data_IF_189533105646
#
_entry.id   IF_189533105646
#
_cell.length_a   1.000
_cell.length_b   1.000
_cell.length_c   1.000
_cell.angle_alpha   90.00
_cell.angle_beta   90.00
_cell.angle_gamma   90.00
#
_symmetry.space_group_name_H-M   'P 1'
#
loop_
_entity.id
_entity.type
_entity.pdbx_description
1 polymer ?
#
# COMPACT_ATOMS: atom_id res chain seq x y z
N UNK A 1 29.05 -3.33 10.64
CA UNK A 1 28.21 -2.34 11.57
C UNK A 1 27.99 -3.23 12.23
N UNK A 2 26.62 -4.03 11.94
CA UNK A 2 25.51 -4.99 12.32
C UNK A 2 26.52 -5.80 13.32
N UNK A 3 27.41 -6.48 12.86
CA UNK A 3 28.01 -7.61 13.39
C UNK A 3 28.82 -7.08 15.09
N UNK A 4 29.41 -6.04 15.18
CA UNK A 4 29.33 -5.46 16.23
C UNK A 4 28.62 -4.62 17.49
N UNK A 5 27.45 -4.09 16.54
CA UNK A 5 26.56 -3.73 17.67
C UNK A 5 25.66 -4.91 18.14
N UNK A 6 25.96 -6.24 17.20
CA UNK A 6 24.88 -7.22 17.99
C UNK A 6 26.32 -8.02 19.12
N UNK A 7 27.51 -7.87 18.94
CA UNK A 7 28.37 -8.18 19.73
C UNK A 7 28.26 -7.65 20.97
N UNK A 8 28.03 -6.59 20.89
CA UNK A 8 27.87 -5.53 22.17
C UNK A 8 27.10 -5.83 22.94
N UNK A 9 25.93 -5.99 22.43
CA UNK A 9 24.33 -6.43 22.93
C UNK A 9 24.47 -7.76 23.51
N UNK A 10 24.94 -8.37 23.11
CA UNK A 10 25.41 -9.76 23.15
C UNK A 10 25.92 -10.00 24.89
N UNK A 11 26.70 -9.53 24.85
CA UNK A 11 28.01 -8.96 26.17
C UNK A 11 27.51 -8.52 27.07
N UNK A 12 26.85 -7.27 26.55
CA UNK A 12 25.86 -6.79 28.24
C UNK A 12 24.48 -7.55 28.49
N UNK A 13 23.73 -8.45 27.57
CA UNK A 13 22.87 -9.42 27.83
C UNK A 13 23.55 -10.53 28.84
N UNK A 14 24.93 -11.52 28.16
CA UNK A 14 25.39 -11.89 29.14
C UNK A 14 25.74 -11.37 30.53
N UNK A 15 26.29 -9.93 30.80
CA UNK A 15 26.45 -9.86 32.16
C UNK A 15 25.43 -9.26 32.76
N UNK A 16 24.19 -9.52 32.11
CA UNK A 16 22.90 -9.28 32.42
C UNK A 16 22.56 -10.45 33.22
N UNK A 17 22.80 -11.75 32.95
CA UNK A 17 22.68 -12.84 33.28
C UNK A 17 23.67 -13.13 34.37
N UNK A 18 24.83 -13.10 34.39
CA UNK A 18 25.85 -13.46 35.06
C UNK A 18 25.38 -12.73 36.64
N UNK A 19 24.93 -11.43 36.55
CA UNK A 19 24.44 -10.38 37.64
C UNK A 19 23.35 -11.12 38.15
N UNK A 20 22.22 -11.73 37.49
CA UNK A 20 21.19 -12.31 37.73
C UNK A 20 21.50 -13.92 38.81
N UNK A 21 22.45 -14.53 38.31
CA UNK A 21 22.80 -15.99 38.86
C UNK A 21 23.79 -15.39 39.98
N UNK A 22 24.51 -14.78 40.01
CA UNK A 22 25.47 -14.11 41.66
C UNK A 22 23.86 -13.67 42.48
N UNK A 23 23.03 -12.73 42.33
CA UNK A 23 22.04 -12.03 43.05
C UNK A 23 20.99 -13.80 43.51
N UNK A 24 21.28 -14.51 42.69
CA UNK A 24 20.26 -15.99 43.13
C UNK A 24 21.21 -16.95 44.75
N UNK A 25 22.75 -16.72 43.82
CA UNK A 25 23.19 -17.41 44.76
C UNK A 25 23.37 -16.25 46.40
N UNK A 26 23.96 -15.18 46.08
CA UNK A 26 23.79 -14.76 47.32
C UNK A 26 22.56 -14.76 48.09
N UNK A 27 21.35 -14.93 47.65
CA UNK A 27 20.06 -15.27 48.58
C UNK A 27 20.27 -16.45 48.94
N UNK A 28 20.46 -17.16 48.24
CA UNK A 28 20.67 -18.77 48.55
C UNK A 28 21.53 -18.95 49.81
N UNK A 29 22.49 -17.74 49.84
CA UNK A 29 24.11 -18.08 50.69
C UNK A 29 23.50 -17.42 51.86
N UNK A 30 22.21 -16.25 51.69
CA UNK A 30 21.74 -15.27 52.98
C UNK A 30 22.64 -14.26 53.16
N UNK A 31 23.35 -13.99 51.72
CA UNK A 31 24.14 -12.44 51.43
C UNK A 31 23.18 -11.91 51.40
N UNK A 32 23.82 -10.08 51.55
CA UNK A 32 22.96 -9.18 51.02
C UNK A 32 23.35 -8.79 49.47
N UNK A 33 22.27 -9.45 48.64
CA UNK A 33 22.74 -8.75 47.24
C UNK A 33 23.57 -7.97 46.48
N UNK A 34 24.60 -7.84 46.11
CA UNK A 34 25.23 -6.92 45.33
C UNK A 34 24.70 -5.83 44.24
N UNK A 35 24.37 -4.42 44.32
CA UNK A 35 24.13 -3.61 43.58
C UNK A 35 24.99 -3.01 42.37
N UNK A 36 24.60 -3.39 41.11
CA UNK A 36 25.24 -3.31 39.82
C UNK A 36 24.94 -1.89 39.14
N UNK A 37 24.36 -0.80 39.88
CA UNK A 37 24.14 0.35 39.24
C UNK A 37 25.33 0.50 37.76
N UNK A 38 26.51 0.25 37.58
CA UNK A 38 27.22 0.65 36.98
C UNK A 38 26.98 -0.43 35.30
N UNK A 39 26.37 -1.45 35.24
CA UNK A 39 26.33 -2.48 34.34
C UNK A 39 24.86 -1.47 34.09
N UNK A 40 23.39 -1.02 34.82
CA UNK A 40 22.44 -0.82 34.75
C UNK A 40 22.69 0.70 33.78
N UNK A 41 24.05 1.33 34.32
CA UNK A 41 23.87 2.59 33.54
C UNK A 41 24.85 2.62 32.08
N UNK A 42 25.75 1.49 32.08
CA UNK A 42 26.19 0.90 30.45
C UNK A 42 25.08 0.78 29.70
N UNK A 43 23.71 -0.39 30.00
CA UNK A 43 23.04 -0.65 29.86
C UNK A 43 21.91 0.58 28.98
N UNK A 44 21.55 1.36 30.03
CA UNK A 44 21.04 2.86 29.64
C UNK A 44 21.52 3.59 28.73
N UNK A 45 22.94 4.15 28.97
CA UNK A 45 23.63 4.73 28.09
C UNK A 45 23.92 3.94 26.48
N UNK A 46 23.92 2.19 26.55
CA UNK A 46 24.01 1.73 25.17
C UNK A 46 22.69 1.34 24.68
N UNK A 47 21.83 1.62 25.16
CA UNK A 47 20.44 1.53 24.41
C UNK A 47 20.19 2.64 23.36
N UNK A 48 20.56 3.78 23.71
CA UNK A 48 20.44 5.18 22.59
C UNK A 48 21.05 4.79 21.80
N UNK A 49 22.45 4.34 21.39
CA UNK A 49 23.36 3.99 20.41
C UNK A 49 23.23 2.52 19.82
N UNK A 50 22.64 1.49 20.27
CA UNK A 50 21.96 1.05 19.89
C UNK A 50 20.89 0.54 19.15
N UNK A 51 20.13 1.73 19.23
CA UNK A 51 18.36 1.98 18.52
C UNK A 51 19.11 2.66 17.33
N UNK A 52 20.07 3.58 17.24
CA UNK A 52 20.23 4.66 16.22
C UNK A 52 21.12 3.85 15.36
N UNK A 53 22.06 2.98 15.70
CA UNK A 53 22.90 1.68 14.80
C UNK A 53 22.11 1.15 14.02
N UNK A 54 20.28 0.31 14.84
CA UNK A 54 19.84 -0.46 14.54
C UNK A 54 18.82 -0.11 13.37
N UNK A 55 18.70 1.57 13.69
CA UNK A 55 17.61 1.72 12.75
C UNK A 55 18.45 2.50 11.36
N UNK A 56 19.85 3.05 11.55
CA UNK A 56 20.95 2.91 10.20
C UNK A 56 21.04 1.90 9.16
N UNK A 57 21.05 0.51 10.09
CA UNK A 57 21.08 -0.98 9.37
C UNK A 57 19.93 -1.25 8.73
N UNK A 58 18.30 -1.06 9.48
CA UNK A 58 17.22 -1.15 8.90
C UNK A 58 16.90 -1.15 7.54
N UNK A 59 17.20 0.85 7.75
CA UNK A 59 16.85 1.95 6.81
C UNK A 59 17.97 1.32 5.52
N UNK A 60 19.30 1.34 5.41
CA UNK A 60 20.14 0.61 4.73
C UNK A 60 19.94 -0.05 3.73
N UNK A 61 19.45 -1.38 5.08
CA UNK A 61 19.02 -2.57 3.98
C UNK A 61 17.93 -2.49 3.46
N UNK A 62 16.86 -1.78 3.97
CA UNK A 62 15.38 -1.31 3.03
C UNK A 62 15.22 -0.50 1.97
N UNK A 63 16.77 0.56 2.21
CA UNK A 63 16.92 1.36 0.88
C UNK A 63 17.37 0.34 -0.20
N UNK A 64 18.24 -0.50 -0.01
CA UNK A 64 18.87 -1.25 -0.81
C UNK A 64 17.69 -2.36 -1.71
N UNK A 65 17.27 -3.00 -0.31
CA UNK A 65 16.27 -4.05 -1.04
C UNK A 65 14.96 -2.90 -1.81
N UNK A 66 14.01 -1.80 -1.50
CA UNK A 66 13.20 -1.15 -2.14
C UNK A 66 13.78 -0.67 -4.14
N UNK A 67 15.38 -0.29 -3.67
CA UNK A 67 15.70 -0.09 -5.15
C UNK A 67 15.97 -1.50 -6.19
N UNK A 68 16.54 -2.34 -5.30
CA UNK A 68 16.95 -3.63 -6.75
C UNK A 68 15.84 -4.32 -6.85
N UNK A 69 14.60 -4.48 -5.37
CA UNK A 69 13.57 -5.48 -5.64
C UNK A 69 12.20 -4.87 -6.90
N UNK A 70 11.66 -5.85 -7.33
CA UNK A 70 10.86 -5.35 -8.36
C UNK A 70 10.05 -4.64 -8.00
N UNK A 71 9.53 -3.53 -8.67
CA UNK A 71 8.65 -2.49 -7.95
C UNK A 71 6.82 -2.93 -7.91
N UNK A 72 6.58 -4.27 -8.26
CA UNK A 72 5.28 -4.46 -8.11
C UNK A 72 5.30 -5.56 -7.00
N UNK A 73 6.52 -5.87 -6.89
CA UNK A 73 6.62 -6.06 -5.24
C UNK A 73 6.31 -5.87 -4.06
N UNK A 74 6.58 -4.42 -4.24
CA UNK A 74 6.87 -3.86 -2.99
C UNK A 74 5.66 -3.16 -2.40
N UNK A 75 5.19 -2.98 -1.41
CA UNK A 75 3.93 -2.39 -0.83
C UNK A 75 4.54 -0.48 -0.79
N UNK A 76 3.84 0.14 -1.10
CA UNK A 76 4.12 1.63 -0.98
C UNK A 76 3.68 2.26 0.45
N UNK A 77 2.18 1.28 0.94
CA UNK A 77 2.14 2.18 2.11
C UNK A 77 2.78 1.75 3.35
N UNK A 78 3.49 0.66 3.46
CA UNK A 78 4.18 -0.16 4.32
C UNK A 78 5.68 1.06 4.21
N UNK A 79 6.12 1.09 3.28
CA UNK A 79 7.11 1.70 2.53
C UNK A 79 7.38 3.51 3.30
N UNK A 80 6.20 4.22 3.08
CA UNK A 80 5.47 5.39 3.79
C UNK A 80 5.41 5.47 5.22
N UNK A 81 5.12 4.27 6.48
CA UNK A 81 4.70 3.94 7.35
C UNK A 81 6.23 3.70 7.81
N UNK A 82 7.03 2.92 7.49
CA UNK A 82 8.42 2.90 7.73
C UNK A 82 9.30 4.47 7.53
N UNK A 83 9.38 5.08 6.62
CA UNK A 83 10.19 6.05 6.70
C UNK A 83 9.81 7.03 7.44
N UNK A 84 8.06 7.63 7.72
CA UNK A 84 7.85 8.23 8.58
C UNK A 84 7.97 7.68 10.38
N UNK A 85 8.05 6.72 10.08
CA UNK A 85 8.84 6.38 11.82
C UNK A 85 10.25 6.59 12.30
N UNK A 86 10.77 6.37 11.17
CA UNK A 86 12.61 6.44 10.87
C UNK A 86 12.65 7.94 11.26
N UNK A 87 11.96 9.02 10.48
CA UNK A 87 12.25 10.50 10.84
C UNK A 87 11.57 10.73 11.81
N UNK A 88 10.36 10.56 12.81
CA UNK A 88 10.08 10.95 13.87
C UNK A 88 11.21 10.22 14.89
N UNK A 89 12.07 8.56 14.82
CA UNK A 89 12.83 8.40 15.79
C UNK A 89 14.05 9.22 15.51
N UNK A 90 15.02 9.67 14.56
CA UNK A 90 15.74 10.20 13.87
C UNK A 90 15.59 11.67 14.76
N UNK A 91 14.61 12.47 14.88
CA UNK A 91 14.56 13.65 15.55
C UNK A 91 14.69 13.50 17.07
N UNK A 92 13.91 12.54 17.42
CA UNK A 92 14.43 12.35 19.09
C UNK A 92 16.00 12.17 19.36
N UNK A 93 16.60 10.99 18.43
CA UNK A 93 17.64 10.90 18.59
C UNK A 93 18.42 12.09 18.77
N UNK A 94 18.50 12.91 17.34
CA UNK A 94 19.47 14.35 17.43
C UNK A 94 18.93 14.83 18.30
N UNK A 95 18.02 15.01 19.32
CA UNK A 95 17.38 15.79 20.69
C UNK A 95 18.30 15.39 21.89
N UNK A 96 17.87 13.64 21.44
CA UNK A 96 18.12 13.28 22.78
C UNK A 96 20.30 13.12 22.96
N UNK A 97 21.20 13.11 21.72
CA UNK A 97 22.55 13.41 21.54
C UNK A 97 22.94 14.97 21.82
N UNK A 98 22.72 15.32 23.06
CA UNK A 98 22.75 16.74 22.54
C UNK A 98 24.07 17.08 24.06
N UNK A 99 24.95 16.50 24.26
CA UNK A 99 26.30 16.34 25.02
C UNK A 99 27.26 16.33 24.62
N UNK A 100 28.00 17.00 25.16
CA UNK A 100 29.38 17.40 23.74
C UNK A 100 30.14 16.00 23.52
N UNK A 101 29.49 14.35 24.58
CA UNK A 101 30.08 13.43 24.50
C UNK A 101 29.49 12.62 23.19
N UNK A 102 28.45 12.88 22.88
CA UNK A 102 27.16 12.12 21.95
C UNK A 102 27.40 13.05 20.22
N UNK A 103 28.75 13.84 20.88
CA UNK A 103 27.99 14.47 19.01
C UNK A 103 28.81 13.47 18.01
N UNK A 104 29.21 12.77 17.56
CA UNK A 104 29.77 11.61 16.71
C UNK A 104 28.26 11.26 16.67
N UNK A 105 27.34 10.51 17.36
CA UNK A 105 26.32 10.10 17.64
C UNK A 105 25.06 11.14 16.71
N UNK A 106 25.10 12.04 17.39
CA UNK A 106 24.33 13.10 16.30
C UNK A 106 24.49 13.46 15.24
N UNK A 107 25.28 13.14 15.18
CA UNK A 107 26.32 13.83 13.37
C UNK A 107 25.97 12.48 12.64
N UNK A 108 25.75 11.19 12.98
CA UNK A 108 24.70 9.65 12.20
C UNK A 108 23.38 9.76 12.63
N UNK A 109 22.79 10.45 13.37
CA UNK A 109 21.51 10.87 13.31
C UNK A 109 21.10 11.86 12.44
N UNK A 110 21.73 12.49 12.30
CA UNK A 110 21.92 14.22 11.22
C UNK A 110 21.71 13.21 9.72
N UNK A 111 23.14 12.47 9.97
CA UNK A 111 23.64 12.00 8.50
C UNK A 111 22.66 10.56 7.79
N UNK A 112 21.80 10.10 8.97
CA UNK A 112 20.63 9.48 8.77
C UNK A 112 19.46 10.31 8.68
N UNK A 113 19.03 11.08 8.70
CA UNK A 113 17.89 12.14 8.70
C UNK A 113 17.99 12.38 7.27
N UNK A 114 19.17 12.88 6.48
CA UNK A 114 19.50 13.71 5.33
C UNK A 114 19.26 12.08 4.62
N UNK A 115 19.62 10.78 4.70
CA UNK A 115 19.58 9.99 3.66
C UNK A 115 18.23 9.86 3.54
N UNK A 116 17.10 9.63 4.59
CA UNK A 116 15.65 9.43 5.01
C UNK A 116 15.60 10.65 3.61
N UNK A 117 15.67 11.74 3.78
CA UNK A 117 15.27 13.44 3.29
C UNK A 117 15.41 12.92 1.48
N UNK A 118 16.72 12.27 1.13
CA UNK A 118 16.93 12.01 -0.01
C UNK A 118 16.30 11.18 -0.49
N UNK A 119 15.89 9.69 0.06
CA UNK A 119 14.77 9.07 -0.51
C UNK A 119 13.71 9.51 -0.53
N UNK A 120 12.90 10.07 0.48
CA UNK A 120 11.76 11.32 0.70
C UNK A 120 11.14 11.57 -0.87
N UNK A 121 12.30 12.20 -1.80
CA UNK A 121 12.41 13.09 -2.84
C UNK A 121 12.16 11.97 -4.09
N UNK A 122 12.58 10.61 -3.93
CA UNK A 122 12.41 9.34 -4.84
C UNK A 122 11.20 9.26 -4.99
N UNK A 123 10.98 8.51 -3.14
CA UNK A 123 9.36 8.03 -2.97
C UNK A 123 8.37 8.34 -3.86
N UNK A 124 7.99 9.50 -4.18
CA UNK A 124 6.84 9.63 -4.92
C UNK A 124 6.58 8.75 -6.40
N UNK A 125 8.06 8.76 -6.89
CA UNK A 125 8.19 7.35 -8.37
C UNK A 125 7.53 6.28 -7.35
N UNK A 126 8.66 5.36 -6.87
CA UNK A 126 7.92 4.36 -6.33
C UNK A 126 6.12 4.00 -5.53
N UNK A 127 6.20 4.93 -4.89
CA UNK A 127 4.60 5.27 -4.97
C UNK A 127 3.61 5.47 -5.88
N UNK A 128 3.94 6.17 -7.07
CA UNK A 128 3.50 6.24 -8.41
C UNK A 128 3.27 4.81 -9.06
N UNK A 129 4.51 3.92 -9.40
CA UNK A 129 4.33 3.11 -10.01
C UNK A 129 4.58 1.72 -9.25
N UNK A 130 4.22 1.41 -7.59
CA UNK A 130 3.59 0.26 -6.95
C UNK A 130 2.14 -0.27 -7.38
N UNK A 131 1.40 0.31 -7.40
CA UNK A 131 0.09 0.40 -7.41
C UNK A 131 -0.30 -0.66 -8.81
N UNK A 132 -1.26 -1.65 -8.25
CA UNK A 132 -1.65 -2.53 -9.14
C UNK A 132 -2.88 -1.91 -10.27
N UNK A 133 -3.11 -1.05 -10.20
CA UNK A 133 -3.41 0.55 -11.43
C UNK A 133 -2.81 0.72 -12.23
N UNK A 134 -1.26 0.42 -12.48
CA UNK A 134 -0.35 0.36 -13.15
C UNK A 134 -0.60 -0.56 -13.82
N UNK A 135 -0.44 -0.29 -15.53
CA UNK A 135 -0.48 -1.68 -16.59
C UNK A 135 0.63 -1.23 -17.66
N UNK A 136 0.61 -2.39 -18.28
CA UNK A 136 1.69 -1.98 -19.41
C UNK A 136 1.91 -0.42 -20.41
N UNK A 137 0.51 0.26 -20.73
CA UNK A 137 -0.04 1.21 -21.31
C UNK A 137 0.58 2.51 -21.03
N UNK A 138 0.69 2.25 -19.34
CA UNK A 138 0.92 3.32 -18.91
C UNK A 138 2.72 3.59 -18.54
N UNK A 139 3.36 2.19 -18.67
CA UNK A 139 4.55 2.11 -18.38
C UNK A 139 5.56 2.59 -20.06
N UNK A 140 4.40 2.20 -21.11
CA UNK A 140 4.81 3.04 -22.57
C UNK A 140 4.72 4.18 -22.32
N UNK A 141 3.18 4.89 -21.56
CA UNK A 141 3.08 6.52 -22.03
C UNK A 141 4.07 7.10 -20.88
N UNK A 142 4.90 6.29 -20.21
CA UNK A 142 6.00 7.14 -19.37
C UNK A 142 7.47 7.09 -20.15
N UNK A 143 7.66 5.91 -20.79
CA UNK A 143 8.57 5.77 -21.67
C UNK A 143 8.67 6.82 -23.00
N UNK A 144 7.85 6.67 -23.28
CA UNK A 144 7.31 7.82 -24.40
C UNK A 144 8.22 8.69 -24.27
N UNK A 145 7.29 9.73 -23.29
CA UNK A 145 7.60 10.74 -22.27
C UNK A 145 9.09 10.98 -22.32
N UNK A 146 9.62 10.31 -21.85
CA UNK A 146 11.01 10.10 -21.38
C UNK A 146 12.23 9.97 -22.58
N UNK A 147 10.91 9.59 -23.93
CA UNK A 147 11.73 9.20 -25.28
C UNK A 147 12.94 7.96 -24.87
N UNK A 148 12.65 7.30 -23.91
CA UNK A 148 13.37 6.39 -23.80
C UNK A 148 12.38 4.62 -24.12
N UNK A 149 13.45 4.21 -25.06
CA UNK A 149 13.18 2.93 -25.37
C UNK A 149 12.89 1.81 -24.28
N UNK A 150 11.46 0.74 -23.97
CA UNK A 150 11.37 0.16 -22.81
C UNK A 150 12.93 -0.77 -22.93
N UNK A 151 13.19 -1.11 -21.90
CA UNK A 151 14.88 -1.98 -21.32
C UNK A 151 14.43 -3.33 -21.03
N UNK A 152 13.35 -3.40 -20.52
CA UNK A 152 13.05 -4.45 -19.52
C UNK A 152 11.06 -4.87 -19.93
N UNK A 153 11.22 -6.27 -19.51
CA UNK A 153 9.72 -6.62 -18.73
C UNK A 153 9.44 -5.86 -17.35
N UNK A 154 8.10 -5.01 -17.57
CA UNK A 154 7.61 -3.77 -16.79
C UNK A 154 7.44 -4.41 -15.12
N UNK A 155 7.35 -5.79 -15.59
CA UNK A 155 6.82 -6.44 -14.18
C UNK A 155 8.35 -6.82 -13.42
N UNK A 156 9.54 -6.77 -14.15
CA UNK A 156 10.89 -6.66 -13.70
C UNK A 156 11.61 -5.14 -13.23
N UNK A 157 10.96 -4.33 -13.90
CA UNK A 157 11.73 -2.92 -13.81
C UNK A 157 11.71 -2.95 -12.02
N UNK A 158 12.86 -2.39 -12.17
CA UNK A 158 13.44 -1.99 -10.90
C UNK A 158 13.60 -0.14 -10.69
N UNK A 159 13.48 0.19 -9.31
CA UNK A 159 13.04 1.73 -8.68
C UNK A 159 14.79 2.21 -9.21
N UNK A 160 15.89 1.76 -9.12
CA UNK A 160 17.19 2.13 -9.26
C UNK A 160 17.59 2.53 -10.88
N UNK A 161 17.03 1.33 -11.72
CA UNK A 161 17.31 1.45 -13.14
C UNK A 161 16.75 2.87 -13.95
N UNK A 162 15.07 3.05 -13.34
CA UNK A 162 14.57 4.42 -13.64
C UNK A 162 15.11 4.94 -13.06
N UNK A 163 15.80 5.35 -11.92
CA UNK A 163 16.34 6.75 -11.16
C UNK A 163 17.73 7.11 -12.21
N UNK A 164 18.94 6.06 -12.57
CA UNK A 164 19.44 5.88 -13.52
C UNK A 164 19.16 6.62 -14.76
N UNK A 165 18.10 6.61 -15.00
CA UNK A 165 17.40 7.13 -16.24
C UNK A 165 17.11 8.50 -16.38
N UNK A 166 17.03 9.01 -15.45
CA UNK A 166 16.32 10.37 -14.81
C UNK A 166 15.24 11.02 -14.86
N UNK A 167 14.11 9.48 -14.02
CA UNK A 167 12.94 9.49 -13.92
C UNK A 167 12.78 10.94 -13.13
N UNK A 168 13.28 11.52 -12.38
CA UNK A 168 12.63 12.32 -10.90
C UNK A 168 12.88 13.84 -11.96
N UNK A 169 13.15 13.62 -13.35
CA UNK A 169 12.83 14.78 -14.16
C UNK A 169 12.06 14.67 -14.72
N UNK A 170 10.93 13.92 -14.49
CA UNK A 170 9.47 13.75 -15.53
C UNK A 170 8.75 13.65 -13.83
N UNK A 171 8.73 14.05 -12.91
CA UNK A 171 7.86 14.11 -11.71
C UNK A 171 6.38 14.47 -11.91
N UNK A 172 6.04 15.54 -12.75
CA UNK A 172 5.19 16.06 -13.04
C UNK A 172 4.19 14.81 -14.17
N UNK A 173 5.04 14.27 -15.03
CA UNK A 173 4.22 13.16 -15.83
C UNK A 173 3.82 11.87 -15.02
N UNK A 174 4.89 11.58 -14.28
CA UNK A 174 4.49 9.82 -13.76
C UNK A 174 3.51 10.00 -12.46
N UNK A 175 3.49 11.59 -12.08
CA UNK A 175 2.33 11.68 -11.08
C UNK A 175 1.23 11.62 -11.82
N UNK A 176 0.86 12.26 -13.13
CA UNK A 176 -0.45 12.69 -13.92
C UNK A 176 -0.71 10.94 -14.57
N UNK A 177 0.01 10.13 -15.01
CA UNK A 177 -0.43 9.08 -15.43
C UNK A 177 -0.83 7.86 -14.57
N UNK A 178 -0.05 7.94 -13.03
CA UNK A 178 -0.52 7.22 -11.52
C UNK A 178 -1.80 7.79 -11.54
N UNK A 179 -1.78 8.94 -11.63
CA UNK A 179 -3.45 9.61 -11.10
C UNK A 179 -4.05 9.16 -12.13
N UNK A 180 -3.86 9.51 -13.18
CA UNK A 180 -4.99 8.66 -13.98
C UNK A 180 -5.08 7.18 -14.15
N UNK A 181 -4.36 6.06 -13.88
CA UNK A 181 -4.30 4.90 -13.82
C UNK A 181 -5.14 4.55 -12.08
N UNK A 182 -4.98 5.38 -11.23
CA UNK A 182 -5.75 4.68 -10.39
C UNK A 182 -7.46 5.07 -10.33
N UNK A 183 -7.39 6.24 -11.07
CA UNK A 183 -9.10 6.36 -11.75
C UNK A 183 -9.83 5.34 -12.28
N UNK A 184 -8.86 4.59 -13.25
CA UNK A 184 -9.43 3.65 -14.08
C UNK A 184 -9.59 2.58 -13.40
N UNK A 185 -8.62 2.13 -12.82
CA UNK A 185 -8.65 1.23 -11.82
C UNK A 185 -9.99 1.17 -11.32
N UNK A 186 -10.45 1.84 -10.02
CA UNK A 186 -11.27 2.57 -9.63
C UNK A 186 -12.69 2.33 -10.30
N UNK A 187 -12.69 3.04 -11.39
CA UNK A 187 -14.03 2.26 -12.14
C UNK A 187 -14.17 0.84 -12.72
N UNK A 188 -13.15 0.34 -12.97
CA UNK A 188 -13.37 -1.23 -13.11
C UNK A 188 -13.43 -1.82 -12.28
N UNK A 189 -12.79 -1.77 -10.87
CA UNK A 189 -13.59 -1.90 -9.84
C UNK A 189 -14.98 -1.79 -9.54
N UNK A 190 -15.34 -0.29 -9.63
CA UNK A 190 -17.38 -0.67 -9.71
C UNK A 190 -17.59 -1.23 -10.64
N UNK A 191 -17.12 -1.45 -12.11
CA UNK A 191 -17.82 -2.22 -12.86
C UNK A 191 -17.79 -3.60 -12.39
N UNK A 192 -16.75 -4.45 -11.76
CA UNK A 192 -16.88 -5.64 -11.63
C UNK A 192 -17.84 -5.67 -10.43
N UNK A 193 -17.92 -4.89 -9.24
CA UNK A 193 -18.23 -4.56 -7.93
C UNK A 193 -20.35 -5.02 -8.35
N UNK A 194 -20.59 -4.21 -9.57
CA UNK A 194 -21.92 -3.96 -10.24
C UNK A 194 -21.97 -5.68 -10.58
N UNK A 195 -21.21 -6.13 -11.78
CA UNK A 195 -21.44 -6.97 -12.09
C UNK A 195 -21.96 -8.36 -11.12
N UNK A 196 -20.71 -8.67 -10.06
CA UNK A 196 -21.13 -9.51 -9.00
C UNK A 196 -22.08 -9.19 -8.10
N UNK A 197 -22.75 -8.02 -8.13
CA UNK A 197 -24.27 -7.88 -7.40
C UNK A 197 -25.41 -8.64 -8.18
N UNK A 198 -25.33 -8.81 -9.53
CA UNK A 198 -26.18 -9.43 -10.71
C UNK A 198 -26.28 -10.65 -9.81
N UNK A 199 -25.09 -11.67 -9.86
CA UNK A 199 -25.08 -13.27 -9.54
C UNK A 199 -26.12 -13.71 -8.67
N UNK A 200 -25.96 -13.14 -7.62
CA UNK A 200 -27.96 -14.08 -6.87
C UNK A 200 -29.25 -13.58 -6.98
N UNK A 201 -29.17 -12.33 -8.09
CA UNK A 201 -30.52 -11.93 -8.90
C UNK A 201 -31.28 -12.86 -9.55
N UNK A 202 -32.53 -13.66 -8.97
CA UNK A 202 -33.36 -14.40 -9.71
C UNK A 202 -34.48 -14.07 -10.06
N UNK A 203 -35.13 -13.90 -10.99
CA UNK A 203 -37.21 -13.24 -11.11
C UNK A 203 -37.75 -14.85 -10.82
N UNK A 204 -38.59 -13.93 -9.47
CA UNK A 204 -38.70 -15.54 -9.00
C UNK A 204 -40.84 -15.27 -10.16
N UNK A 205 -41.23 -16.12 -9.72
CA UNK A 205 -42.31 -16.45 -10.70
C UNK A 205 -43.61 -16.99 -9.69
N UNK A 206 -45.03 -16.82 -10.17
CA UNK A 206 -45.98 -17.35 -9.38
C UNK A 206 -47.21 -17.95 -10.66
N UNK A 207 -47.64 -18.39 -10.20
CA UNK A 207 -49.41 -18.47 -10.97
C UNK A 207 -50.20 -17.13 -10.44
N UNK A 208 -50.84 -16.97 -11.82
CA UNK A 208 -52.33 -16.33 -11.80
C UNK A 208 -53.62 -17.28 -11.37
N UNK A 209 -54.03 -16.90 -10.31
CA UNK A 209 -55.34 -17.47 -9.80
C UNK A 209 -56.64 -17.84 -10.96
N UNK A 210 -56.88 -17.19 -11.92
CA UNK A 210 -57.80 -17.01 -12.92
C UNK A 210 -57.25 -17.56 -13.91
N UNK A 211 -56.75 -17.46 -14.57
CA UNK A 211 -55.78 -17.83 -15.82
C UNK A 211 -54.52 -19.01 -15.94
N UNK A 212 -53.72 -19.06 -14.43
CA UNK A 212 -52.76 -20.52 -14.53
C UNK A 212 -51.64 -20.03 -15.34
N UNK A 213 -51.94 -18.80 -15.23
CA UNK A 213 -50.60 -17.95 -16.64
C UNK A 213 -48.98 -17.81 -15.19
N UNK A 214 -47.56 -18.31 -15.48
CA UNK A 214 -47.30 -17.78 -14.50
C UNK A 214 -46.75 -15.97 -14.75
N UNK A 215 -46.63 -15.30 -13.48
CA UNK A 215 -46.34 -14.12 -13.58
C UNK A 215 -45.14 -13.36 -12.34
N UNK A 216 -44.27 -12.72 -12.86
CA UNK A 216 -43.19 -11.93 -12.50
C UNK A 216 -43.79 -11.76 -10.82
N UNK A 217 -42.92 -11.95 -9.80
CA UNK A 217 -43.28 -11.11 -9.00
C UNK A 217 -42.09 -10.75 -7.88
N UNK A 218 -41.97 -10.35 -6.97
CA UNK A 218 -41.02 -9.67 -6.22
C UNK A 218 -39.66 -9.19 -6.71
N UNK A 219 -40.11 -8.07 -7.77
CA UNK A 219 -39.25 -7.72 -9.02
C UNK A 219 -38.76 -6.44 -8.40
N UNK A 220 -38.88 -5.73 -6.91
CA UNK A 220 -38.12 -4.45 -6.63
C UNK A 220 -37.11 -4.40 -6.47
N UNK A 221 -36.27 -5.90 -5.60
CA UNK A 221 -35.15 -5.40 -5.67
C UNK A 221 -34.03 -5.36 -6.89
N UNK A 222 -34.34 -6.25 -8.01
CA UNK A 222 -34.24 -6.16 -8.83
C UNK A 222 -34.31 -4.83 -10.21
N UNK A 223 -35.63 -4.31 -10.05
CA UNK A 223 -35.76 -2.91 -10.35
C UNK A 223 -34.89 -1.68 -9.49
N UNK A 224 -34.59 -1.77 -8.53
CA UNK A 224 -33.82 -1.30 -7.72
C UNK A 224 -32.49 -1.11 -8.13
N UNK A 225 -31.85 -2.40 -8.21
CA UNK A 225 -30.65 -2.45 -8.44
C UNK A 225 -29.80 -2.30 -10.23
N UNK A 226 -31.44 -2.58 -10.39
CA UNK A 226 -31.35 -2.11 -12.24
C UNK A 226 -31.33 -0.74 -12.13
N UNK A 227 -31.60 0.52 -12.06
CA UNK A 227 -31.77 1.57 -12.45
C UNK A 227 -30.75 2.25 -11.93
N UNK A 228 -30.08 1.51 -10.22
CA UNK A 228 -28.88 2.10 -9.70
C UNK A 228 -27.84 1.77 -10.13
N UNK A 229 -27.52 0.68 -10.92
CA UNK A 229 -26.58 0.42 -11.83
C UNK A 229 -26.49 1.15 -13.31
N UNK A 230 -27.52 1.36 -13.82
CA UNK A 230 -28.02 2.24 -14.85
C UNK A 230 -27.09 3.81 -14.99
N UNK A 231 -27.67 4.47 -13.57
CA UNK A 231 -27.28 5.59 -13.37
C UNK A 231 -25.49 5.54 -13.17
N UNK A 232 -24.73 4.68 -12.78
CA UNK A 232 -23.80 4.17 -12.45
C UNK A 232 -22.75 3.77 -13.83
N UNK A 233 -23.41 3.16 -14.20
CA UNK A 233 -22.81 2.61 -15.75
C UNK A 233 -22.70 3.80 -16.47
N UNK A 234 -23.78 5.26 -16.52
CA UNK A 234 -23.20 6.61 -17.34
C UNK A 234 -22.46 7.43 -16.89
N UNK A 235 -22.57 7.33 -15.41
CA UNK A 235 -21.14 8.16 -14.70
C UNK A 235 -20.11 7.62 -14.94
N UNK A 236 -20.00 6.16 -15.27
CA UNK A 236 -18.50 6.24 -15.32
C UNK A 236 -18.28 5.92 -16.39
N UNK A 237 -19.29 6.07 -17.94
CA UNK A 237 -19.30 6.54 -19.30
C UNK A 237 -18.65 7.68 -19.49
N UNK A 238 -18.90 9.19 -18.90
CA UNK A 238 -18.83 9.95 -18.75
C UNK A 238 -17.57 10.67 -18.27
N UNK A 239 -16.78 9.40 -17.80
CA UNK A 239 -15.48 9.62 -16.99
C UNK A 239 -14.15 9.50 -18.30
N UNK A 240 -13.62 10.97 -18.21
CA UNK A 240 -12.39 10.50 -19.04
C UNK A 240 -11.22 9.32 -19.44
N UNK A 241 -11.59 9.14 -18.10
CA UNK A 241 -11.15 7.71 -17.46
C UNK A 241 -11.73 6.29 -17.96
N UNK A 242 -12.70 6.82 -18.21
CA UNK A 242 -13.29 5.41 -19.58
C UNK A 242 -12.42 4.91 -20.54
N UNK A 243 -12.41 5.82 -21.23
CA UNK A 243 -11.57 5.46 -22.42
C UNK A 243 -11.03 3.91 -23.01
N UNK A 244 -10.32 3.92 -21.87
CA UNK A 244 -9.23 2.69 -22.16
C UNK A 244 -10.30 1.49 -22.04
N UNK A 245 -11.77 1.22 -21.72
CA UNK A 245 -12.27 0.52 -21.82
C UNK A 245 -13.76 0.64 -21.99
N UNK A 246 -13.99 1.65 -22.57
CA UNK A 246 -15.48 2.62 -23.45
C UNK A 246 -16.28 1.12 -23.67
N UNK A 247 -15.61 0.16 -24.70
CA UNK A 247 -16.18 -0.63 -25.08
C UNK A 247 -17.13 -1.34 -24.59
N UNK A 248 -16.46 -2.28 -23.60
CA UNK A 248 -16.82 -3.03 -21.83
C UNK A 248 -17.98 -1.94 -21.43
N UNK A 249 -17.71 -1.23 -21.04
CA UNK A 249 -19.04 -0.31 -20.25
C UNK A 249 -20.04 -0.09 -21.14
N UNK A 250 -19.92 0.33 -22.73
CA UNK A 250 -20.86 0.04 -23.46
C UNK A 250 -21.70 -0.94 -23.47
N UNK A 251 -21.41 -2.01 -23.64
CA UNK A 251 -21.74 -3.80 -23.79
C UNK A 251 -22.38 -3.71 -22.60
N UNK A 252 -22.30 -3.31 -21.55
CA UNK A 252 -22.66 -3.38 -20.15
C UNK A 252 -23.89 -2.75 -20.09
N UNK A 253 -23.72 -1.39 -20.50
CA UNK A 253 -25.04 -0.58 -20.42
C UNK A 253 -26.15 -0.77 -21.21
N UNK A 254 -25.67 -1.50 -22.45
CA UNK A 254 -26.66 -1.62 -23.52
C UNK A 254 -27.37 -3.54 -22.71
N UNK A 255 -26.61 -4.23 -22.42
CA UNK A 255 -27.68 -5.02 -21.13
C UNK A 255 -28.19 -4.77 -20.40
N UNK A 256 -27.91 -3.41 -19.11
CA UNK A 256 -28.63 -3.08 -18.17
C UNK A 256 -29.89 -2.22 -19.08
N UNK A 257 -29.91 -1.81 -20.46
CA UNK A 257 -31.12 -0.84 -20.40
C UNK A 257 -31.96 -2.28 -21.26
N UNK A 258 -31.12 -3.33 -22.09
CA UNK A 258 -32.06 -4.45 -22.74
C UNK A 258 -33.02 -5.09 -21.50
N UNK A 259 -32.22 -5.34 -20.15
CA UNK A 259 -33.17 -5.96 -18.81
C UNK A 259 -34.41 -4.99 -18.73
N UNK A 260 -34.09 -3.44 -18.83
CA UNK A 260 -35.15 -2.52 -18.28
C UNK A 260 -36.57 -2.30 -18.99
N UNK A 261 -36.11 -2.52 -20.28
CA UNK A 261 -36.85 -2.64 -21.61
C UNK A 261 -37.80 -4.22 -21.06
N UNK A 262 -37.03 -5.01 -21.05
CA UNK A 262 -37.82 -6.57 -21.13
C UNK A 262 -38.69 -6.94 -19.49
N UNK A 263 -38.04 -6.13 -18.65
CA UNK A 263 -38.66 -5.90 -17.35
C UNK A 263 -40.23 -5.32 -17.47
N UNK A 264 -39.82 -3.73 -18.08
CA UNK A 264 -41.18 -3.16 -18.68
C UNK A 264 -42.34 -3.61 -19.51
N UNK A 265 -41.74 -4.39 -20.29
CA UNK A 265 -43.00 -4.94 -21.46
C UNK A 265 -43.34 -6.12 -20.53
N UNK A 266 -42.68 -6.85 -20.11
CA UNK A 266 -42.94 -8.35 -18.85
C UNK A 266 -44.34 -7.49 -17.97
N UNK A 267 -44.15 -6.68 -17.80
CA UNK A 267 -45.19 -5.73 -16.73
C UNK A 267 -46.27 -5.39 -17.34
N UNK A 268 -45.94 -4.93 -18.63
CA UNK A 268 -46.92 -4.27 -19.42
C UNK A 268 -48.41 -5.20 -19.92
N UNK A 269 -47.66 -6.18 -20.10
CA UNK A 269 -48.49 -7.64 -20.62
C UNK A 269 -49.31 -8.46 -19.33
N UNK A 270 -48.79 -8.30 -18.52
CA UNK A 270 -48.89 -8.64 -16.51
C UNK A 270 -49.77 -7.92 -16.27
N UNK A 271 -49.66 -6.43 -16.19
CA UNK A 271 -51.14 -5.65 -16.28
C UNK A 271 -52.29 -5.75 -17.16
N UNK A 272 -52.25 -6.43 -18.66
CA UNK A 272 -52.94 -5.83 -19.16
C UNK A 272 -53.88 -7.40 -19.01
N UNK A 273 -53.41 -8.46 -18.96
CA UNK A 273 -54.20 -9.47 -19.25
C UNK A 273 -54.34 -10.04 -17.39
N UNK A 274 -54.00 -9.50 -16.72
CA UNK A 274 -54.62 -9.87 -15.12
C UNK A 274 -55.64 -8.93 -14.52
#
# INVERSE_FOLDING_TARGET
>A
YEVNVEYLRSALDQGVDQVKSFRTRASLLGLTPTDYWDLDGMIDDYASYYKLWNTVISFQKSQIQWQQDPMKSINAEEVEQLLDSWFKECYKMIKGFDSDNTRMAQKVAKDLKSGIDDFRVKFPFLRAFCVEAILPRHWDDLFEKMSIEPFADYDDIRMHQMLEKGVLDFAENFEEISAAAQKEHSLKKAMAAMKKDWGPLEFMTTLYKETGCPILKGIDEIQAVLDDHIVKTQAIRSSPFCRPFEQEVLQWEVTLLYLQDFVDECLAVQRTWM
#
